data_IF_701538781843
#
_entry.id   IF_701538781843
#
_cell.length_a   1.000
_cell.length_b   1.000
_cell.length_c   1.000
_cell.angle_alpha   90.00
_cell.angle_beta   90.00
_cell.angle_gamma   90.00
#
_symmetry.space_group_name_H-M   'P 1'
#
loop_
_entity.id
_entity.type
_entity.pdbx_description
1 polymer ?
#
# COMPACT_ATOMS: atom_id res chain seq x y z
N UNK A 1 -20.40 16.83 15.63
CA UNK A 1 -18.72 16.90 15.24
C UNK A 1 -18.58 17.81 13.90
N UNK A 2 -17.69 18.74 14.03
CA UNK A 2 -16.99 19.33 12.43
C UNK A 2 -15.49 19.25 12.41
N UNK A 3 -15.00 18.17 10.81
CA UNK A 3 -13.91 18.30 10.57
C UNK A 3 -13.30 19.33 10.79
N UNK A 4 -11.59 19.68 11.06
CA UNK A 4 -11.34 21.01 11.34
C UNK A 4 -10.44 21.19 9.79
N UNK A 5 -10.20 20.13 9.61
CA UNK A 5 -8.71 20.05 8.55
C UNK A 5 -9.07 18.71 7.59
N UNK A 6 -9.01 18.03 6.31
CA UNK A 6 -9.34 17.12 5.82
C UNK A 6 -8.79 17.36 4.53
N UNK A 7 -7.47 16.40 4.07
CA UNK A 7 -6.94 16.69 2.37
C UNK A 7 -5.48 17.17 2.27
N UNK A 8 -5.22 17.84 4.08
CA UNK A 8 -3.92 18.37 3.41
C UNK A 8 -2.83 17.15 3.22
N UNK A 9 -1.87 17.87 2.62
CA UNK A 9 -0.76 17.16 1.93
C UNK A 9 0.02 16.96 3.18
N UNK A 10 0.67 17.52 4.39
CA UNK A 10 1.42 17.01 5.63
C UNK A 10 0.77 16.03 6.42
N UNK A 11 -0.51 15.83 6.06
CA UNK A 11 -1.31 14.48 6.87
C UNK A 11 -1.33 13.43 6.07
N UNK A 12 -0.78 13.35 4.56
CA UNK A 12 -0.22 12.06 4.22
C UNK A 12 0.23 10.95 4.77
N UNK A 13 -0.12 9.61 5.05
CA UNK A 13 0.30 8.77 5.84
C UNK A 13 0.75 7.71 4.44
N UNK A 14 2.36 8.06 4.05
CA UNK A 14 2.71 6.79 3.31
C UNK A 14 2.79 5.21 3.91
N UNK A 15 2.35 4.49 2.96
CA UNK A 15 2.11 3.17 3.24
C UNK A 15 3.56 2.84 2.45
N UNK A 16 4.24 2.10 2.60
CA UNK A 16 5.53 1.01 1.36
C UNK A 16 5.62 -0.39 2.14
N UNK A 17 5.91 -1.83 1.23
CA UNK A 17 6.48 -2.82 1.48
C UNK A 17 7.91 -2.89 1.23
N UNK A 18 8.67 -3.82 2.10
CA UNK A 18 9.86 -3.84 1.91
C UNK A 18 10.48 -5.34 2.05
N UNK A 19 10.34 -6.14 1.18
CA UNK A 19 11.07 -7.54 0.92
C UNK A 19 12.19 -7.51 1.73
N UNK A 20 12.32 -8.51 2.33
CA UNK A 20 13.27 -9.28 3.52
C UNK A 20 14.40 -9.50 2.64
N UNK A 21 15.71 -8.80 3.32
CA UNK A 21 16.76 -9.54 2.66
C UNK A 21 17.11 -10.76 2.52
N UNK A 22 17.04 -11.71 1.48
CA UNK A 22 17.63 -13.06 2.17
C UNK A 22 18.97 -13.56 2.74
N UNK A 23 19.97 -12.26 2.33
CA UNK A 23 21.36 -12.98 2.84
C UNK A 23 21.82 -12.61 4.03
N UNK A 24 20.72 -11.91 4.91
CA UNK A 24 20.35 -11.57 6.19
C UNK A 24 19.27 -12.21 6.95
N UNK A 25 18.47 -13.11 6.26
CA UNK A 25 17.46 -13.56 6.51
C UNK A 25 17.26 -15.33 5.27
N UNK A 26 17.93 -16.25 5.53
CA UNK A 26 18.20 -17.62 4.35
C UNK A 26 16.72 -18.36 4.19
N UNK A 27 15.88 -18.39 5.49
CA UNK A 27 14.43 -18.72 5.99
C UNK A 27 13.59 -18.03 4.61
N UNK A 28 13.86 -16.87 4.58
CA UNK A 28 13.04 -16.24 4.32
C UNK A 28 11.63 -17.00 2.45
N UNK A 29 10.75 -16.20 2.58
CA UNK A 29 10.15 -16.45 1.35
C UNK A 29 10.25 -15.63 0.16
N UNK A 30 11.50 -15.35 -0.42
CA UNK A 30 11.56 -14.52 -1.45
C UNK A 30 10.59 -14.20 -2.56
N UNK A 31 10.85 -15.62 -3.30
CA UNK A 31 9.58 -15.57 -4.11
C UNK A 31 7.83 -15.02 -3.49
N UNK A 32 7.53 -15.24 -2.24
CA UNK A 32 6.36 -15.33 -2.07
C UNK A 32 6.13 -13.47 -1.84
N UNK A 33 7.12 -12.60 -1.12
CA UNK A 33 7.13 -11.65 -1.06
C UNK A 33 7.71 -10.86 -2.32
N UNK A 34 8.33 -10.97 -3.32
CA UNK A 34 8.45 -10.53 -4.32
C UNK A 34 6.59 -10.59 -4.76
N UNK A 35 6.04 -11.80 -4.69
CA UNK A 35 4.91 -12.16 -6.18
C UNK A 35 3.41 -11.30 -5.05
N UNK A 36 3.68 -10.76 -3.74
CA UNK A 36 3.04 -9.82 -3.36
C UNK A 36 3.64 -8.29 -3.46
N UNK A 37 4.57 -7.89 -3.36
CA UNK A 37 5.35 -6.88 -4.25
C UNK A 37 4.71 -6.57 -5.46
N UNK A 38 4.62 -7.01 -6.57
CA UNK A 38 4.18 -7.05 -7.85
C UNK A 38 2.82 -6.56 -8.05
N UNK A 39 1.92 -7.50 -7.09
CA UNK A 39 0.78 -7.51 -7.10
C UNK A 39 0.46 -6.36 -6.42
N UNK A 40 0.92 -6.08 -5.19
CA UNK A 40 0.55 -4.24 -4.70
C UNK A 40 0.43 -3.03 -5.85
N UNK A 41 1.58 -3.46 -6.40
CA UNK A 41 2.05 -2.03 -7.23
C UNK A 41 1.29 -2.21 -8.48
N UNK A 42 0.72 -3.06 -8.60
CA UNK A 42 0.21 -3.55 -9.99
C UNK A 42 -1.31 -2.68 -10.18
N UNK A 43 -2.09 -2.74 -11.62
CA UNK A 43 -3.38 -1.85 -11.38
C UNK A 43 -4.22 -2.81 -10.80
N UNK A 44 -4.18 -4.16 -10.76
CA UNK A 44 -5.14 -4.93 -10.11
C UNK A 44 -4.58 -4.53 -8.20
N UNK A 45 -3.78 -4.61 -8.03
CA UNK A 45 -3.47 -3.89 -6.34
C UNK A 45 -3.80 -2.53 -6.07
N UNK A 46 -3.39 -1.63 -7.11
CA UNK A 46 -3.60 -0.46 -7.27
C UNK A 46 -5.37 -0.15 -7.08
N UNK A 47 -5.98 -0.77 -8.08
CA UNK A 47 -7.33 -0.94 -7.63
C UNK A 47 -8.57 -0.75 -6.76
N UNK A 48 -7.67 -2.20 -5.81
CA UNK A 48 -8.32 -3.37 -4.74
C UNK A 48 -8.03 -2.35 -3.65
N UNK A 49 -7.15 -1.50 -3.51
CA UNK A 49 -6.96 -0.11 -2.39
C UNK A 49 -7.65 0.83 -2.53
N UNK A 50 -7.58 1.20 -3.67
CA UNK A 50 -8.56 2.70 -4.00
C UNK A 50 -10.55 1.93 -3.92
N UNK A 51 -10.65 0.22 -3.95
CA UNK A 51 -11.63 0.32 -3.85
C UNK A 51 -12.32 0.19 -2.56
N UNK A 52 -11.04 -0.56 -0.95
CA UNK A 52 -11.58 -0.34 -0.18
C UNK A 52 -11.89 0.74 0.89
N UNK A 53 -12.93 0.20 1.08
CA UNK A 53 -14.15 1.53 2.28
C UNK A 53 -14.59 0.69 3.35
N UNK A 54 -14.42 1.60 4.71
CA UNK A 54 -15.40 1.63 6.02
C UNK A 54 -16.49 2.58 6.01
N UNK A 55 -17.27 2.21 6.45
CA UNK A 55 -18.63 2.63 6.74
C UNK A 55 -19.23 3.83 5.58
N UNK A 56 -18.78 3.12 4.31
CA UNK A 56 -18.59 3.98 3.35
C UNK A 56 -17.88 4.65 2.74
N UNK A 57 -16.68 4.86 3.07
CA UNK A 57 -15.87 6.14 3.08
C UNK A 57 -14.55 5.14 2.31
N UNK A 58 -13.78 5.83 1.38
CA UNK A 58 -12.45 5.50 0.84
C UNK A 58 -11.61 5.59 1.83
N UNK A 59 -10.96 4.75 2.62
CA UNK A 59 -9.99 4.86 3.57
C UNK A 59 -8.28 4.96 3.02
N UNK A 60 -8.02 3.97 1.78
CA UNK A 60 -6.96 4.40 1.47
C UNK A 60 -6.77 5.21 -0.47
N UNK A 61 -5.93 5.89 -0.85
CA UNK A 61 -5.37 6.61 -2.02
C UNK A 61 -4.03 6.23 -2.55
N UNK A 62 -4.16 4.95 -3.01
CA UNK A 62 -3.33 4.19 -4.11
C UNK A 62 -2.33 5.12 -4.66
N UNK A 63 -0.87 5.34 -4.55
CA UNK A 63 -0.18 5.87 -4.97
C UNK A 63 1.09 5.47 -5.77
N UNK A 64 1.09 4.00 -5.83
CA UNK A 64 2.74 3.37 -6.51
C UNK A 64 2.57 4.29 -7.75
N UNK A 65 4.21 4.03 -7.70
CA UNK A 65 4.59 4.84 -8.85
C UNK A 65 4.59 3.96 -10.46
N UNK A 66 4.34 4.59 -11.56
CA UNK A 66 3.76 3.92 -12.54
C UNK A 66 5.19 3.14 -12.39
N UNK A 67 4.97 1.78 -13.00
CA UNK A 67 6.52 1.06 -13.31
C UNK A 67 6.75 0.86 -14.66
#
# INVERSE_FOLDING_TARGET
YQIRVEGDEDLFNQYGVIPVNPDMCPSVNVEAAQAFADWLVSAEGQNAIAGYKVADQQLFFPNAPIK
#
